data_IF_689119436921
#
_entry.id   IF_689119436921
#
_cell.length_a   1.000
_cell.length_b   1.000
_cell.length_c   1.000
_cell.angle_alpha   90.00
_cell.angle_beta   90.00
_cell.angle_gamma   90.00
#
_symmetry.space_group_name_H-M   'P 1'
#
loop_
_entity.id
_entity.type
_entity.pdbx_description
1 polymer ?
#
# COMPACT_ATOMS: atom_id res chain seq x y z
N UNK A 1 9.89 6.89 -4.14
CA UNK A 1 10.37 7.35 -2.76
C UNK A 1 9.57 8.01 -1.80
N UNK A 2 9.63 6.76 -0.45
CA UNK A 2 9.23 7.61 0.62
C UNK A 2 9.94 8.31 1.75
N UNK A 3 9.07 9.35 2.01
CA UNK A 3 10.19 10.31 2.91
C UNK A 3 9.42 10.34 4.35
N UNK A 4 10.09 10.70 5.54
CA UNK A 4 9.52 10.46 6.73
C UNK A 4 8.27 11.81 6.64
N UNK A 5 7.19 11.28 7.33
CA UNK A 5 6.48 12.73 7.06
C UNK A 5 6.21 12.94 8.84
N UNK A 6 5.60 11.73 9.60
CA UNK A 6 5.62 12.26 10.64
C UNK A 6 6.04 10.78 11.75
N UNK A 7 5.14 10.76 12.84
CA UNK A 7 5.75 9.67 13.98
C UNK A 7 5.35 8.51 13.17
N UNK A 8 4.18 8.72 12.43
CA UNK A 8 3.24 7.49 12.20
C UNK A 8 3.01 6.99 10.65
N UNK A 9 3.19 7.72 9.47
CA UNK A 9 3.65 8.07 8.45
C UNK A 9 4.74 8.31 7.67
N UNK A 10 5.04 8.00 6.60
CA UNK A 10 6.05 7.96 5.25
C UNK A 10 5.30 9.25 4.05
N UNK A 11 5.09 9.74 3.48
CA UNK A 11 5.29 10.52 2.47
C UNK A 11 5.51 10.01 1.26
N UNK A 12 4.75 9.80 0.35
CA UNK A 12 5.41 9.30 -1.44
C UNK A 12 4.53 10.28 -2.07
N UNK A 13 4.87 10.25 -3.36
CA UNK A 13 4.10 10.21 -4.18
C UNK A 13 4.24 8.90 -5.67
N UNK A 14 2.85 8.58 -5.77
CA UNK A 14 2.50 7.63 -7.01
C UNK A 14 1.66 8.28 -8.29
N UNK A 15 2.02 7.63 -9.31
CA UNK A 15 0.92 7.59 -10.42
C UNK A 15 -0.72 7.02 -9.86
N UNK A 16 -1.12 7.78 -9.99
CA UNK A 16 -2.54 6.56 -9.11
C UNK A 16 -3.56 6.65 -10.42
N UNK A 17 -3.65 5.18 -10.49
CA UNK A 17 -4.64 4.84 -11.66
C UNK A 17 -6.09 4.18 -11.48
N UNK A 18 -7.33 4.31 -11.65
CA UNK A 18 -8.25 3.53 -11.44
C UNK A 18 -7.76 1.80 -12.15
N UNK A 19 -8.48 0.89 -11.86
CA UNK A 19 -8.40 -0.38 -12.47
C UNK A 19 -9.71 -1.40 -11.69
N UNK A 20 -9.72 -2.46 -12.87
CA UNK A 20 -11.07 -3.30 -12.37
C UNK A 20 -10.45 -4.51 -11.17
N UNK A 21 -9.78 -4.03 -10.08
CA UNK A 21 -9.13 -4.87 -9.47
C UNK A 21 -10.04 -4.60 -7.91
N UNK A 22 -9.99 -5.65 -7.22
CA UNK A 22 -10.58 -5.54 -5.84
C UNK A 22 -10.13 -4.81 -4.84
N UNK A 23 -8.16 -5.23 -5.07
CA UNK A 23 -7.34 -4.78 -3.93
C UNK A 23 -6.77 -4.20 -4.44
N UNK A 24 -6.05 -2.81 -3.95
CA UNK A 24 -5.30 -1.98 -4.22
C UNK A 24 -3.76 -2.90 -4.17
N UNK A 25 -2.94 -2.58 -5.24
CA UNK A 25 -1.34 -2.66 -4.96
C UNK A 25 -0.45 -1.72 -6.41
N UNK A 26 0.60 -1.67 -5.31
CA UNK A 26 1.72 -1.08 -6.24
C UNK A 26 2.35 -2.46 -6.84
N UNK A 27 3.62 -2.11 -8.13
CA UNK A 27 4.36 -2.87 -8.67
C UNK A 27 4.67 -3.98 -7.22
N UNK A 28 4.88 -5.38 -7.81
CA UNK A 28 5.41 -6.40 -6.64
C UNK A 28 6.70 -6.10 -6.49
N UNK A 29 8.03 -5.88 -7.26
CA UNK A 29 9.34 -5.46 -6.79
C UNK A 29 9.34 -4.28 -5.70
N UNK A 30 8.63 -2.97 -5.64
CA UNK A 30 8.64 -1.91 -5.29
C UNK A 30 7.74 -1.97 -3.70
N UNK A 31 6.86 -2.82 -4.03
CA UNK A 31 6.32 -3.51 -2.41
C UNK A 31 7.20 -4.20 -1.84
N UNK A 32 7.88 -4.93 -2.27
CA UNK A 32 8.97 -5.93 -1.26
C UNK A 32 10.27 -4.93 -0.71
N UNK A 33 10.85 -4.19 -1.91
CA UNK A 33 11.38 -2.98 -1.41
C UNK A 33 11.24 -2.36 -0.48
N UNK A 34 9.61 -1.29 -0.13
CA UNK A 34 9.08 -0.77 0.60
C UNK A 34 9.28 -1.61 1.76
N UNK A 35 8.91 -2.83 1.95
CA UNK A 35 8.63 -3.59 2.93
C UNK A 35 9.50 -3.88 3.99
N UNK A 36 10.77 -4.31 2.86
CA UNK A 36 12.27 -4.69 3.17
C UNK A 36 12.93 -3.09 4.21
N UNK A 37 12.87 -2.12 3.63
CA UNK A 37 13.42 -1.27 3.67
C UNK A 37 12.99 -0.40 5.10
N UNK A 38 11.32 -0.17 4.96
CA UNK A 38 10.75 0.29 5.93
C UNK A 38 9.86 -0.63 7.01
N UNK A 39 9.69 -1.60 7.00
CA UNK A 39 8.93 -2.66 7.80
C UNK A 39 10.63 -4.21 8.36
N UNK A 40 11.46 -3.96 7.73
CA UNK A 40 12.32 -4.86 8.26
C UNK A 40 13.20 -4.01 9.02
N UNK A 41 13.21 -4.38 9.77
CA UNK A 41 14.21 -4.31 11.30
C UNK A 41 14.64 -5.84 11.89
N UNK A 42 15.64 -6.01 12.70
CA UNK A 42 16.68 -7.09 12.74
C UNK A 42 15.61 -8.66 13.17
N UNK A 43 15.29 -9.24 11.62
CA UNK A 43 14.68 -10.49 11.76
C UNK A 43 14.20 -10.93 10.53
N UNK A 44 13.26 -12.21 10.19
CA UNK A 44 12.76 -12.64 9.26
C UNK A 44 11.70 -11.88 8.97
N UNK A 45 11.19 -10.89 8.26
CA UNK A 45 10.42 -10.41 7.57
C UNK A 45 9.57 -10.60 6.44
N UNK A 46 8.00 -10.46 6.55
CA UNK A 46 7.46 -11.26 5.75
C UNK A 46 7.06 -9.47 4.56
N UNK A 47 7.88 -10.14 3.69
CA UNK A 47 7.74 -8.72 2.05
C UNK A 47 6.61 -9.10 1.21
N UNK A 48 5.55 -9.90 1.68
CA UNK A 48 4.61 -10.07 1.02
C UNK A 48 3.22 -9.30 2.05
N UNK A 49 3.86 -8.49 3.14
CA UNK A 49 2.64 -7.98 4.28
C UNK A 49 2.23 -7.08 3.82
N UNK A 50 0.91 -6.74 3.54
CA UNK A 50 0.30 -6.05 3.08
C UNK A 50 0.42 -4.14 3.90
N UNK A 51 1.05 -3.71 2.97
CA UNK A 51 1.10 -1.98 2.99
C UNK A 51 -0.03 -1.31 3.53
N UNK A 52 0.08 -0.17 4.19
CA UNK A 52 -1.27 0.48 4.13
C UNK A 52 -1.15 1.84 4.05
N UNK A 53 -1.92 2.63 2.70
CA UNK A 53 -1.60 3.56 2.59
C UNK A 53 -2.75 4.18 2.57
N UNK A 54 -2.30 5.90 2.88
CA UNK A 54 -3.66 6.27 2.90
C UNK A 54 -3.67 7.29 1.58
N UNK A 55 -4.53 7.42 1.21
CA UNK A 55 -5.39 8.32 -0.33
C UNK A 55 -6.55 9.17 0.11
N UNK A 56 -6.27 10.37 -0.53
CA UNK A 56 -7.41 11.50 0.33
C UNK A 56 -7.46 11.62 1.87
N UNK A 57 -8.60 11.17 2.04
CA UNK A 57 -9.75 10.10 3.56
C UNK A 57 -9.59 9.09 3.90
N UNK A 58 -9.16 7.90 3.04
CA UNK A 58 -9.10 6.69 3.27
C UNK A 58 -7.71 6.26 3.50
N UNK A 59 -8.18 4.98 4.52
CA UNK A 59 -6.90 3.88 4.41
C UNK A 59 -7.02 2.62 3.33
N UNK A 60 -6.42 2.62 3.33
CA UNK A 60 -6.36 1.02 1.81
C UNK A 60 -4.85 0.15 2.21
N UNK A 61 -5.07 -1.07 2.26
CA UNK A 61 -4.58 -2.20 2.43
C UNK A 61 -4.11 -2.19 0.82
N UNK A 62 -2.69 -2.23 0.49
CA UNK A 62 -2.07 -2.12 -0.84
C UNK A 62 -1.14 -3.67 -0.33
N UNK A 63 -1.25 -4.21 -1.88
CA UNK A 63 -0.48 -5.33 -2.04
C UNK A 63 0.50 -5.39 -2.89
N UNK A 64 1.48 -5.89 -3.49
CA UNK A 64 2.50 -5.98 -4.53
C UNK A 64 1.71 -7.31 -6.21
N UNK A 65 1.73 -6.78 -6.69
CA UNK A 65 1.26 -6.73 -8.40
C UNK A 65 2.18 -6.93 -9.09
N UNK A 66 2.44 -8.05 -10.24
CA UNK A 66 3.23 -7.77 -11.16
C UNK A 66 2.71 -6.92 -12.48
N UNK A 67 1.83 -6.97 -12.28
CA UNK A 67 1.02 -5.94 -13.95
C UNK A 67 0.52 -5.05 -13.61
N UNK A 68 1.47 -4.30 -12.29
CA UNK A 68 1.13 -2.64 -12.11
C UNK A 68 2.41 -2.39 -12.37
N UNK A 69 2.44 -0.78 -12.96
CA UNK A 69 3.63 -0.64 -13.42
C UNK A 69 4.32 0.16 -12.32
N UNK A 70 5.65 0.14 -12.88
CA UNK A 70 6.53 0.68 -11.05
C UNK A 70 6.56 2.17 -10.86
N UNK A 71 5.88 2.72 -9.83
CA UNK A 71 5.72 4.01 -9.17
C UNK A 71 4.37 4.12 -9.30
N UNK A 72 3.70 3.13 -9.57
CA UNK A 72 1.97 3.44 -9.97
C UNK A 72 0.96 2.17 -8.79
N UNK A 73 0.26 3.23 -8.38
CA UNK A 73 -1.26 2.55 -7.06
C UNK A 73 -2.33 2.75 -8.07
N UNK A 74 -2.22 1.09 -8.62
CA UNK A 74 -3.42 0.75 -8.57
C UNK A 74 -4.76 0.77 -7.90
N UNK A 75 -6.01 1.10 -7.68
CA UNK A 75 -6.84 1.01 -7.33
C UNK A 75 -8.38 0.71 -7.72
N UNK A 76 -8.99 0.13 -6.84
CA UNK A 76 -10.65 0.20 -7.59
C UNK A 76 -11.42 1.47 -7.86
N UNK A 77 -11.76 2.00 -8.26
CA UNK A 77 -12.65 2.88 -9.05
C UNK A 77 -13.69 3.27 -7.52
N UNK A 78 -14.10 2.44 -7.08
CA UNK A 78 -14.93 3.29 -5.74
C UNK A 78 -14.08 3.98 -4.42
N UNK A 79 -12.34 3.22 -4.83
CA UNK A 79 -11.49 4.13 -3.38
C UNK A 79 -11.44 5.50 -3.81
N UNK A 80 -11.82 6.17 -4.50
CA UNK A 80 -11.55 7.73 -4.65
C UNK A 80 -12.63 7.79 -5.52
N UNK A 81 -13.12 9.38 -5.39
CA UNK A 81 -13.72 10.28 -6.21
C UNK A 81 -13.10 11.54 -6.81
N UNK A 82 -12.18 11.06 -6.69
CA UNK A 82 -11.36 12.13 -7.53
C UNK A 82 -10.88 11.81 -8.64
N UNK A 83 -10.06 12.79 -9.69
CA UNK A 83 -10.29 12.75 -11.49
C UNK A 83 -8.51 11.99 -11.16
N UNK A 84 -8.75 10.77 -12.04
CA UNK A 84 -7.66 10.07 -12.08
C UNK A 84 -7.43 9.72 -13.52
N UNK A 85 -6.84 9.10 -14.54
CA UNK A 85 -5.16 8.84 -13.40
C UNK A 85 -4.74 10.23 -13.45
N UNK A 86 -3.98 10.48 -12.23
CA UNK A 86 -2.81 11.45 -11.76
C UNK A 86 -1.80 11.16 -11.03
N UNK A 87 -1.11 11.90 -11.24
CA UNK A 87 0.06 12.05 -9.66
C UNK A 87 -0.83 12.75 -8.39
N UNK A 88 -0.39 11.64 -7.16
CA UNK A 88 -0.98 12.15 -5.68
C UNK A 88 -0.09 11.72 -5.21
N UNK A 89 -0.29 12.55 -3.72
CA UNK A 89 0.46 12.65 -2.79
C UNK A 89 0.14 11.26 -1.86
N UNK A 90 0.46 10.28 -1.25
CA UNK A 90 0.01 9.08 -0.43
C UNK A 90 1.00 8.76 0.73
N UNK A 91 0.13 8.70 1.62
CA UNK A 91 1.19 8.30 3.37
C UNK A 91 0.94 7.20 3.60
N UNK A 92 1.90 6.83 2.97
CA UNK A 92 2.81 5.16 3.86
C UNK A 92 2.35 5.23 5.37
N UNK A 93 1.62 4.24 6.33
CA UNK A 93 1.54 4.20 7.42
C UNK A 93 2.73 3.18 7.86
N UNK A 94 3.59 3.40 9.02
CA UNK A 94 4.82 2.68 9.46
C UNK A 94 3.93 1.14 10.33
N UNK A 95 4.87 0.79 10.41
CA UNK A 95 4.50 -0.78 10.67
C UNK A 95 3.45 -0.94 12.01
N UNK A 96 4.00 -0.29 13.09
CA UNK A 96 3.09 -0.45 14.17
C UNK A 96 1.44 0.31 13.89
N UNK A 97 1.84 1.36 12.97
CA UNK A 97 0.44 1.91 12.72
C UNK A 97 -0.66 1.13 11.31
N UNK A 98 0.32 0.36 10.92
CA UNK A 98 -0.40 -0.41 9.45
C UNK A 98 -1.16 -1.79 10.66
N UNK A 99 -0.55 -2.47 11.31
CA UNK A 99 -0.98 -3.77 12.33
C UNK A 99 -2.11 -2.66 12.81
N UNK A 100 -1.81 -1.36 13.52
CA UNK A 100 -3.24 -1.30 14.34
C UNK A 100 -4.54 -0.81 13.49
N UNK A 101 -4.28 -0.82 12.07
CA UNK A 101 -5.08 -0.36 10.93
C UNK A 101 -6.10 -1.68 10.39
N UNK A 102 -5.38 -2.52 10.14
CA UNK A 102 -5.17 -3.78 9.57
C UNK A 102 -6.13 -4.84 10.79
N UNK A 103 -5.41 -4.64 12.07
CA UNK A 103 -6.88 -5.16 12.73
C UNK A 103 -7.69 -4.61 12.96
N UNK A 104 -8.47 -3.37 12.45
CA UNK A 104 -9.49 -2.45 13.07
C UNK A 104 -10.33 -2.71 11.90
N UNK A 105 -9.40 -3.25 10.66
CA UNK A 105 -10.83 -3.21 9.02
C UNK A 105 -10.85 -4.53 9.43
N UNK A 106 -10.58 -5.70 10.20
CA UNK A 106 -10.95 -7.25 10.02
C UNK A 106 -10.26 -7.91 9.29
N UNK A 107 -9.33 -7.27 8.11
CA UNK A 107 -7.99 -7.94 7.85
C UNK A 107 -7.49 -9.17 8.21
N UNK A 108 -7.62 -10.17 8.53
CA UNK A 108 -6.70 -11.10 8.61
C UNK A 108 -5.27 -11.13 7.93
N UNK A 109 -4.28 -11.25 8.61
CA UNK A 109 -3.42 -11.97 7.91
C UNK A 109 -2.59 -13.01 7.60
N UNK A 110 -3.00 -13.29 6.40
CA UNK A 110 -2.42 -14.87 5.91
C UNK A 110 -3.76 -15.22 5.04
N UNK A 111 -5.28 -14.56 4.33
CA UNK A 111 -5.56 -14.83 3.23
C UNK A 111 -5.19 -14.84 2.25
N UNK A 112 -4.55 -14.84 1.95
CA UNK A 112 -3.14 -14.34 0.58
C UNK A 112 -3.25 -15.63 -0.40
N UNK A 113 -4.52 -16.93 -0.28
CA UNK A 113 -5.31 -18.05 -0.58
C UNK A 113 -6.13 -17.29 -1.86
N UNK A 114 -6.19 -15.73 -2.08
CA UNK A 114 -7.52 -15.89 -3.47
C UNK A 114 -6.65 -14.70 -4.40
N UNK A 115 -5.24 -14.79 -4.38
CA UNK A 115 -4.42 -14.10 -6.21
C UNK A 115 -3.93 -15.39 -6.55
N UNK A 116 -4.14 -16.40 -7.02
CA UNK A 116 -4.18 -17.56 -8.51
C UNK A 116 -5.02 -17.81 -9.54
#
# INVERSE_FOLDING_TARGET
MFETFSTSYYLGRLYVEPSDRDVPAIQRADHERVNEHLYGDEGLFRTDAPLVMKLDRGHIPVLGDDEVPSGTLAVPESVTDADLPAERDVLLARPDRAAELLRYSGYRFGDDEAVA
#
